data_IF_829502665863
#
_entry.id   IF_829502665863
#
_cell.length_a   1.000
_cell.length_b   1.000
_cell.length_c   1.000
_cell.angle_alpha   90.00
_cell.angle_beta   90.00
_cell.angle_gamma   90.00
#
_symmetry.space_group_name_H-M   'P 1'
#
loop_
_entity.id
_entity.type
_entity.pdbx_description
1 polymer ?
#
# COMPACT_ATOMS: atom_id res chain seq x y z
N UNK A 1 8.37 -4.08 7.75
CA UNK A 1 6.98 -3.54 8.05
C UNK A 1 6.50 -2.34 8.56
N UNK A 2 6.01 -1.52 7.82
CA UNK A 2 5.80 -0.03 8.09
C UNK A 2 4.60 0.08 8.67
N UNK A 3 4.97 1.30 9.83
CA UNK A 3 4.01 1.59 11.04
C UNK A 3 2.52 2.32 10.44
N UNK A 4 1.72 2.06 10.60
CA UNK A 4 0.17 2.56 10.57
C UNK A 4 0.73 4.16 10.50
N UNK A 5 1.07 4.83 11.21
CA UNK A 5 1.54 6.09 10.87
C UNK A 5 2.55 6.63 9.89
N UNK A 6 3.29 6.18 9.39
CA UNK A 6 4.24 5.97 8.01
C UNK A 6 3.35 5.65 6.99
N UNK A 7 2.15 4.84 6.96
CA UNK A 7 1.81 4.55 5.33
C UNK A 7 0.77 6.18 5.86
N UNK A 8 -0.02 6.37 6.58
CA UNK A 8 -1.23 7.29 6.82
C UNK A 8 -0.35 8.84 6.18
N UNK A 9 0.90 9.08 5.97
CA UNK A 9 1.82 10.05 5.78
C UNK A 9 2.38 10.04 4.71
N UNK A 10 1.81 8.97 3.70
CA UNK A 10 1.78 8.63 2.49
C UNK A 10 0.84 8.89 1.25
N UNK A 11 -0.08 9.21 1.99
CA UNK A 11 -1.52 9.21 1.21
C UNK A 11 -1.15 10.11 0.13
N UNK A 12 -1.57 10.26 -1.03
CA UNK A 12 -1.63 10.88 -2.04
C UNK A 12 0.42 11.07 -3.05
N UNK A 13 1.30 10.24 -2.27
CA UNK A 13 2.31 10.46 -2.73
C UNK A 13 2.11 9.05 -3.56
N UNK A 14 3.46 9.02 -4.58
CA UNK A 14 3.45 7.76 -5.31
C UNK A 14 4.80 6.82 -4.86
N UNK A 15 4.43 5.77 -4.92
CA UNK A 15 5.49 4.48 -3.84
C UNK A 15 5.84 3.34 -4.70
N UNK A 16 6.96 3.10 -4.00
CA UNK A 16 7.33 1.60 -4.03
C UNK A 16 7.03 0.63 -3.18
N UNK A 17 5.90 -0.29 -3.20
CA UNK A 17 5.41 -1.34 -2.45
C UNK A 17 5.48 -2.64 -2.38
N UNK A 18 5.96 -3.86 -1.37
CA UNK A 18 6.53 -4.55 -1.54
C UNK A 18 5.83 -5.39 -0.47
N UNK A 19 5.22 -6.95 -1.19
CA UNK A 19 3.95 -7.12 -0.27
C UNK A 19 5.00 -8.14 0.09
N UNK A 20 4.99 -8.94 1.65
CA UNK A 20 5.45 -10.34 1.96
C UNK A 20 4.96 -11.60 1.49
N UNK A 21 5.93 -12.43 1.91
CA UNK A 21 6.17 -13.36 0.66
C UNK A 21 5.13 -14.61 0.94
N UNK A 22 4.17 -14.18 2.07
CA UNK A 22 3.16 -15.12 2.35
C UNK A 22 1.96 -14.37 1.58
N UNK A 23 1.96 -13.10 1.21
CA UNK A 23 0.86 -12.20 0.32
C UNK A 23 1.27 -12.33 -1.51
N UNK A 24 2.67 -13.23 -1.58
CA UNK A 24 2.54 -13.24 -3.39
C UNK A 24 4.42 -12.95 -3.29
N UNK A 25 4.62 -12.12 -2.25
CA UNK A 25 5.97 -11.23 -2.37
C UNK A 25 6.34 -10.54 -3.77
N UNK A 26 4.79 -9.88 -4.24
CA UNK A 26 5.42 -9.14 -5.61
C UNK A 26 5.30 -7.48 -5.33
N UNK A 27 5.92 -6.93 -6.44
CA UNK A 27 6.10 -5.52 -5.89
C UNK A 27 5.28 -4.79 -6.63
N UNK A 28 4.37 -3.54 -6.23
CA UNK A 28 3.52 -2.89 -6.92
C UNK A 28 4.18 -1.30 -6.96
N UNK A 29 4.28 -0.25 -7.87
CA UNK A 29 4.30 0.73 -8.14
C UNK A 29 2.93 1.27 -8.39
N UNK A 30 2.70 2.67 -7.71
CA UNK A 30 1.48 3.44 -7.69
C UNK A 30 1.77 4.26 -7.08
N UNK A 31 -0.20 5.20 -6.79
CA UNK A 31 -0.16 6.25 -5.68
C UNK A 31 -1.02 5.93 -4.84
N UNK A 32 -0.83 6.30 -4.00
CA UNK A 32 -1.40 5.96 -2.29
C UNK A 32 -2.47 6.49 -2.25
N UNK A 33 -4.02 6.58 -2.87
CA UNK A 33 -4.99 6.97 -2.85
C UNK A 33 -6.17 7.00 -1.63
N UNK A 34 -5.53 6.31 -0.36
CA UNK A 34 -5.91 6.67 0.84
C UNK A 34 -6.20 5.87 1.22
N UNK A 35 -6.26 5.22 2.89
CA UNK A 35 -6.15 3.92 3.74
C UNK A 35 -8.37 4.30 4.61
N UNK A 36 -8.40 3.11 5.13
CA UNK A 36 -9.43 2.47 5.62
C UNK A 36 -9.11 1.78 7.31
N UNK A 37 -9.55 1.90 8.34
CA UNK A 37 -9.23 1.86 9.23
C UNK A 37 -10.32 0.32 9.77
N UNK A 38 -9.62 -0.50 9.64
CA UNK A 38 -10.38 -1.85 10.12
C UNK A 38 -10.67 -2.72 11.04
N UNK A 39 -11.39 -3.74 11.01
CA UNK A 39 -11.08 -4.59 12.33
C UNK A 39 -10.14 -5.12 13.02
N UNK A 40 -9.38 -5.25 11.62
CA UNK A 40 -8.32 -6.19 12.27
C UNK A 40 -6.28 -5.62 11.80
N UNK A 41 -6.95 -4.08 11.58
CA UNK A 41 -5.81 -2.85 11.59
C UNK A 41 -6.45 -2.05 10.08
N UNK A 42 -5.10 -1.58 9.58
CA UNK A 42 -4.95 -0.68 8.24
C UNK A 42 -5.13 -1.05 6.68
N UNK A 43 -6.34 -0.90 6.19
CA UNK A 43 -6.32 -0.90 4.83
C UNK A 43 -5.74 0.07 3.81
N UNK A 44 -4.71 -0.08 3.30
CA UNK A 44 -4.13 0.70 2.33
C UNK A 44 -4.67 0.37 0.37
N UNK A 45 -4.52 1.83 -0.23
CA UNK A 45 -5.71 1.84 -1.23
C UNK A 45 -4.39 2.17 -2.39
N UNK A 46 -3.92 1.25 -3.85
CA UNK A 46 -3.01 2.26 -4.18
C UNK A 46 -3.71 1.71 -5.45
N UNK A 47 -3.32 3.18 -6.23
CA UNK A 47 -3.90 3.12 -7.80
C UNK A 47 -2.62 2.83 -8.51
N UNK A 48 -2.40 1.40 -8.95
CA UNK A 48 -1.38 1.18 -10.01
C UNK A 48 -0.76 1.76 -10.82
N UNK A 49 0.23 2.32 -11.30
CA UNK A 49 1.00 2.58 -12.28
C UNK A 49 0.51 1.99 -13.86
N UNK A 50 0.64 0.79 -13.59
CA UNK A 50 0.11 0.03 -14.81
C UNK A 50 -1.32 0.22 -15.04
N UNK A 51 -2.14 0.47 -14.29
CA UNK A 51 -4.06 0.61 -14.68
C UNK A 51 -4.06 1.85 -13.75
N UNK A 52 -4.18 2.77 -14.66
CA UNK A 52 -4.42 4.04 -14.13
C UNK A 52 -6.03 4.19 -13.96
N UNK A 53 -6.25 4.52 -13.09
CA UNK A 53 -8.08 4.61 -12.70
C UNK A 53 -8.16 3.45 -12.45
N UNK A 54 -7.80 1.75 -11.58
CA UNK A 54 -7.27 1.11 -11.05
C UNK A 54 -7.70 1.55 -9.72
N UNK A 55 -7.57 0.30 -8.98
CA UNK A 55 -7.80 0.46 -7.34
C UNK A 55 -7.72 -0.75 -6.67
N UNK A 56 -6.16 -0.94 -6.13
CA UNK A 56 -5.87 -2.09 -5.71
C UNK A 56 -5.97 -1.57 -3.96
N UNK A 57 -6.17 -2.82 -3.54
CA UNK A 57 -6.29 -2.34 -1.84
C UNK A 57 -5.81 -3.91 -0.69
N UNK A 58 -4.72 -3.39 0.14
CA UNK A 58 -3.58 -4.34 0.46
C UNK A 58 -3.73 -4.03 2.20
N UNK A 59 -4.01 -5.11 3.13
CA UNK A 59 -4.30 -5.19 4.38
C UNK A 59 -2.40 -4.78 4.56
N UNK A 60 -2.03 -3.98 5.56
CA UNK A 60 -0.90 -3.23 5.89
C UNK A 60 -0.01 -4.25 6.72
N UNK A 61 -0.55 -5.66 7.18
CA UNK A 61 0.22 -6.73 8.06
C UNK A 61 0.92 -7.29 6.45
N UNK A 62 0.41 -7.27 5.07
CA UNK A 62 1.20 -7.82 4.02
C UNK A 62 1.95 -6.99 3.40
N UNK A 63 2.35 -5.58 4.03
CA UNK A 63 3.26 -5.21 3.54
C UNK A 63 4.61 -5.17 3.87
N UNK A 64 5.54 -5.71 3.07
CA UNK A 64 6.55 -5.39 3.78
C UNK A 64 7.00 -4.23 4.29
N UNK A 65 7.33 -3.67 2.91
CA UNK A 65 8.06 -2.35 3.05
C UNK A 65 6.98 -1.16 2.00
N UNK A 66 7.02 -0.08 1.79
CA UNK A 66 6.55 1.30 1.43
C UNK A 66 7.42 2.16 1.57
N UNK A 67 7.35 2.35 0.29
CA UNK A 67 8.71 3.82 0.23
C UNK A 67 8.41 4.79 -0.81
N UNK A 68 8.23 6.00 -0.47
CA UNK A 68 7.59 7.17 -1.27
C UNK A 68 8.95 7.28 -2.62
N UNK A 69 8.91 7.51 -3.73
CA UNK A 69 9.08 7.96 -4.90
C UNK A 69 9.57 9.01 -5.31
#
# INVERSE_FOLDING_TARGET
MPTVDQIQALRGADVALQLTPSAGGHAVEGRVVGTLDAADGLVVFIEPASEPGGRLSYNYQHIATIERR
#
